data_IF_871571596591
#
_entry.id   IF_871571596591
#
_cell.length_a   1.000
_cell.length_b   1.000
_cell.length_c   1.000
_cell.angle_alpha   90.00
_cell.angle_beta   90.00
_cell.angle_gamma   90.00
#
_symmetry.space_group_name_H-M   'P 1'
#
loop_
_entity.id
_entity.type
_entity.pdbx_description
1 polymer ?
#
# COMPACT_ATOMS: atom_id res chain seq x y z
N UNK A 1 42.31 -22.66 13.05
CA UNK A 1 41.33 -22.42 12.31
C UNK A 1 41.02 -20.75 12.07
N UNK A 2 40.62 -20.26 11.45
CA UNK A 2 40.76 -19.02 10.93
C UNK A 2 39.35 -18.30 11.12
N UNK A 3 39.06 -17.92 12.07
CA UNK A 3 37.08 -17.33 12.29
C UNK A 3 37.69 -16.17 11.60
N UNK A 4 36.31 -16.18 11.21
CA UNK A 4 35.84 -15.09 9.80
C UNK A 4 35.97 -13.56 10.24
N UNK A 5 37.18 -12.76 10.58
CA UNK A 5 36.85 -11.59 10.96
C UNK A 5 36.05 -10.65 10.49
N UNK A 6 35.71 -11.29 8.71
CA UNK A 6 34.45 -10.62 8.40
C UNK A 6 33.08 -10.23 8.78
N UNK A 7 32.81 -11.71 9.27
CA UNK A 7 31.78 -11.84 9.88
C UNK A 7 31.69 -10.87 11.13
N UNK A 8 32.25 -10.42 11.66
CA UNK A 8 32.23 -9.87 13.28
C UNK A 8 32.57 -8.70 12.94
N UNK A 9 33.25 -8.11 12.05
CA UNK A 9 33.39 -6.61 11.43
C UNK A 9 32.47 -6.45 10.79
N UNK A 10 31.56 -6.98 9.40
CA UNK A 10 30.05 -6.80 9.42
C UNK A 10 28.99 -6.89 10.59
N UNK A 11 28.75 -7.23 11.64
CA UNK A 11 27.81 -7.11 12.80
C UNK A 11 28.11 -5.42 13.51
N UNK A 12 29.71 -5.52 14.06
CA UNK A 12 29.97 -4.43 14.17
C UNK A 12 29.74 -2.87 13.00
N UNK A 13 29.90 -2.93 12.16
CA UNK A 13 29.30 -2.15 10.74
C UNK A 13 27.97 -1.82 10.81
N UNK A 14 26.88 -2.88 11.04
CA UNK A 14 25.46 -2.89 10.92
C UNK A 14 25.09 -2.01 12.12
N UNK A 15 26.14 -2.67 13.67
CA UNK A 15 25.34 -1.96 15.11
C UNK A 15 25.90 -0.42 14.73
N UNK A 16 26.95 0.11 14.41
CA UNK A 16 27.38 1.07 14.06
C UNK A 16 27.68 1.96 13.12
N UNK A 17 26.84 1.67 12.51
CA UNK A 17 26.61 2.66 11.07
C UNK A 17 26.71 3.84 11.40
N UNK A 18 27.70 4.54 10.84
CA UNK A 18 27.23 6.24 10.85
C UNK A 18 25.93 7.15 10.08
N UNK A 19 24.99 6.09 9.44
CA UNK A 19 23.87 6.71 9.48
C UNK A 19 22.97 6.95 10.87
N UNK A 20 23.32 6.54 11.81
CA UNK A 20 22.91 6.24 13.24
C UNK A 20 22.72 7.23 14.12
N UNK A 21 23.26 8.49 13.42
CA UNK A 21 23.49 9.86 14.61
C UNK A 21 22.63 10.91 14.09
N UNK A 22 21.74 10.56 13.02
CA UNK A 22 21.02 11.66 13.19
C UNK A 22 19.52 11.93 14.23
N UNK A 23 20.00 12.25 15.41
CA UNK A 23 18.59 12.47 16.47
C UNK A 23 17.59 12.78 15.61
N UNK A 24 16.55 12.22 15.89
CA UNK A 24 15.18 12.66 15.72
C UNK A 24 15.12 14.35 16.08
N UNK A 25 15.06 15.32 14.90
CA UNK A 25 14.59 16.55 15.08
C UNK A 25 13.62 16.44 15.27
N UNK A 26 13.03 17.71 16.31
CA UNK A 26 11.49 18.19 16.44
C UNK A 26 11.08 18.22 14.84
N UNK A 27 10.42 17.20 13.98
CA UNK A 27 9.74 17.17 13.31
C UNK A 27 8.17 16.91 13.68
N UNK A 28 7.21 17.77 13.15
CA UNK A 28 5.75 17.90 13.19
C UNK A 28 5.50 16.15 12.72
N UNK A 29 4.92 15.70 14.06
CA UNK A 29 4.24 14.41 13.55
C UNK A 29 2.92 14.71 13.41
N UNK A 30 2.47 13.67 12.14
CA UNK A 30 1.31 13.54 11.68
C UNK A 30 0.36 11.92 11.96
N UNK A 31 -0.48 12.18 11.59
CA UNK A 31 -1.90 10.82 11.95
C UNK A 31 -1.83 10.57 10.54
N UNK A 32 -1.64 9.19 10.28
CA UNK A 32 -1.77 8.17 8.86
C UNK A 32 -3.08 8.16 8.44
N UNK A 33 -3.87 8.83 9.31
CA UNK A 33 -5.52 8.85 8.95
C UNK A 33 -5.65 10.34 8.38
N UNK A 34 -5.25 10.99 9.05
CA UNK A 34 -5.17 13.03 8.62
C UNK A 34 -4.65 13.04 7.09
N UNK A 35 -3.38 12.36 7.00
CA UNK A 35 -2.30 12.36 6.40
C UNK A 35 -3.15 11.91 4.79
N UNK A 36 -3.73 10.50 4.94
CA UNK A 36 -4.24 9.29 3.88
C UNK A 36 -5.77 10.30 3.42
N UNK A 37 -6.80 11.27 4.27
CA UNK A 37 -7.78 12.30 3.90
C UNK A 37 -6.76 13.30 2.98
N UNK A 38 -5.76 14.00 3.46
CA UNK A 38 -5.54 15.12 2.75
C UNK A 38 -5.04 14.61 1.90
N UNK A 39 -4.16 14.07 1.29
CA UNK A 39 -3.25 13.36 0.04
C UNK A 39 -4.03 12.37 -1.06
N UNK A 40 -4.86 12.07 -0.21
CA UNK A 40 -5.60 10.94 -0.76
C UNK A 40 -5.07 9.93 -1.45
N UNK A 41 -4.11 9.43 -0.22
CA UNK A 41 -3.28 7.90 -0.56
C UNK A 41 -4.38 6.90 0.54
N UNK A 42 -4.43 5.85 0.19
CA UNK A 42 -4.87 4.67 0.98
C UNK A 42 -4.15 4.60 2.24
N UNK A 43 -4.17 4.48 3.30
CA UNK A 43 -3.68 3.64 4.39
C UNK A 43 -3.18 2.89 4.46
N UNK A 44 -3.34 1.81 3.52
CA UNK A 44 -2.44 0.67 3.09
C UNK A 44 -1.20 0.67 2.14
N UNK A 45 -1.49 1.69 1.36
CA UNK A 45 -0.30 2.22 0.82
C UNK A 45 0.98 2.86 1.31
N UNK A 46 0.69 3.43 2.35
CA UNK A 46 1.36 3.82 3.21
C UNK A 46 2.17 3.16 4.11
N UNK A 47 1.56 1.70 4.43
CA UNK A 47 2.20 1.01 4.86
C UNK A 47 2.73 0.18 4.52
N UNK A 48 2.54 0.23 3.20
CA UNK A 48 3.78 -0.49 2.04
C UNK A 48 4.62 0.35 2.04
N UNK A 49 4.64 1.51 2.06
CA UNK A 49 5.98 1.86 1.62
C UNK A 49 6.65 1.68 3.09
N UNK A 50 6.23 1.82 4.00
CA UNK A 50 6.98 1.56 5.57
C UNK A 50 7.67 0.25 5.52
N UNK A 51 6.94 -0.95 5.41
CA UNK A 51 7.12 -2.14 4.86
C UNK A 51 8.15 -2.19 4.13
N UNK A 52 8.27 -1.69 2.98
CA UNK A 52 9.41 -1.54 1.90
C UNK A 52 10.92 -0.84 2.64
N UNK A 53 10.79 -0.41 3.75
CA UNK A 53 11.78 0.33 4.54
C UNK A 53 11.89 2.07 4.14
N UNK A 54 11.22 2.27 3.30
CA UNK A 54 11.53 3.87 2.75
C UNK A 54 11.17 5.11 3.43
N UNK A 55 10.69 4.34 4.59
CA UNK A 55 10.16 5.41 5.80
C UNK A 55 9.79 5.18 7.18
N UNK A 56 9.81 6.20 7.83
CA UNK A 56 9.94 5.44 9.22
C UNK A 56 8.27 5.68 9.99
N UNK A 57 7.64 4.69 10.56
CA UNK A 57 6.34 4.78 11.61
C UNK A 57 6.42 4.71 12.79
N UNK A 58 5.69 5.80 13.12
CA UNK A 58 5.59 6.00 14.71
C UNK A 58 4.05 5.80 15.87
N UNK A 59 4.54 5.38 16.53
CA UNK A 59 3.11 5.21 17.64
C UNK A 59 3.51 6.50 19.01
N UNK A 60 2.39 6.92 18.59
CA UNK A 60 2.04 8.15 20.31
C UNK A 60 1.34 7.39 21.64
N UNK A 61 2.63 7.00 22.29
CA UNK A 61 2.46 6.35 23.37
C UNK A 61 1.46 7.05 24.55
N UNK A 62 0.46 7.01 25.72
CA UNK A 62 -0.32 7.63 26.45
C UNK A 62 0.50 7.25 27.50
N UNK A 63 1.97 7.08 28.62
CA UNK A 63 1.79 7.16 29.76
C UNK A 63 1.72 4.73 29.55
N UNK A 64 2.02 4.23 28.68
CA UNK A 64 2.10 2.52 28.50
C UNK A 64 3.17 2.29 29.50
N UNK A 65 2.81 1.79 30.37
CA UNK A 65 3.88 0.82 31.22
C UNK A 65 4.52 -0.27 30.71
N UNK A 66 6.47 -0.05 30.29
CA UNK A 66 6.86 -1.23 30.04
C UNK A 66 8.02 -1.10 30.53
N UNK A 67 9.38 -1.98 29.93
CA UNK A 67 10.23 -1.92 30.42
C UNK A 67 11.25 -1.03 29.37
N UNK A 68 12.24 -0.15 29.52
CA UNK A 68 13.02 0.25 28.61
C UNK A 68 14.39 -0.69 29.08
N UNK A 69 14.84 -1.04 27.28
CA UNK A 69 16.53 -1.72 27.22
C UNK A 69 17.27 -0.18 26.75
N UNK A 70 18.06 0.51 27.32
CA UNK A 70 18.74 1.38 26.86
C UNK A 70 20.41 1.04 27.03
N UNK A 71 20.85 1.59 25.51
CA UNK A 71 22.37 1.71 25.46
C UNK A 71 22.77 2.88 25.04
N UNK A 72 23.61 3.22 25.84
CA UNK A 72 24.21 4.78 25.94
C UNK A 72 25.49 4.74 24.32
N UNK A 73 25.39 5.96 23.87
CA UNK A 73 26.12 6.39 22.60
C UNK A 73 27.40 6.75 23.71
N UNK A 74 28.32 6.59 22.83
CA UNK A 74 30.19 6.59 23.46
C UNK A 74 29.78 8.20 24.08
N UNK A 75 29.34 9.13 23.18
CA UNK A 75 29.39 10.31 23.57
C UNK A 75 28.71 11.09 24.66
N UNK A 76 27.44 9.87 25.02
CA UNK A 76 26.38 10.06 26.61
C UNK A 76 27.17 9.69 28.05
N UNK A 77 27.08 10.88 28.71
CA UNK A 77 27.10 10.83 30.28
C UNK A 77 26.77 9.38 30.69
N UNK A 78 28.25 8.53 31.38
CA UNK A 78 27.15 7.45 32.14
C UNK A 78 26.37 7.68 33.16
N UNK A 79 25.12 7.38 33.59
CA UNK A 79 24.54 7.21 34.49
C UNK A 79 24.78 6.29 35.88
N UNK A 80 24.05 6.53 36.77
CA UNK A 80 24.48 5.97 37.59
C UNK A 80 22.44 5.43 37.81
N UNK A 81 22.76 4.40 39.06
CA UNK A 81 20.95 3.34 39.50
C UNK A 81 19.99 5.03 40.00
N UNK A 82 21.04 5.86 40.66
CA UNK A 82 20.67 6.80 41.23
C UNK A 82 19.96 7.98 40.31
N UNK A 83 20.83 8.04 39.34
CA UNK A 83 20.83 9.86 38.57
C UNK A 83 19.53 9.09 37.75
N UNK A 84 19.32 8.18 37.32
CA UNK A 84 17.68 7.17 36.37
C UNK A 84 17.07 7.34 37.18
N UNK A 85 16.80 6.90 38.93
CA UNK A 85 15.83 7.13 39.64
C UNK A 85 15.39 8.90 39.46
N UNK A 86 16.34 9.42 39.57
CA UNK A 86 15.81 10.92 39.76
C UNK A 86 15.48 12.01 38.94
N UNK A 87 15.58 10.99 37.39
CA UNK A 87 14.95 11.51 36.41
C UNK A 87 16.20 12.23 35.16
N UNK A 88 17.50 11.78 35.70
CA UNK A 88 18.19 12.30 34.71
C UNK A 88 18.60 11.30 33.37
N UNK A 89 18.35 10.47 33.51
CA UNK A 89 18.19 9.38 31.94
C UNK A 89 17.99 10.40 30.75
N UNK A 90 18.86 10.06 29.74
CA UNK A 90 18.62 10.77 27.99
C UNK A 90 17.42 10.94 27.59
N UNK A 91 16.37 10.24 28.31
CA UNK A 91 14.92 9.98 27.74
C UNK A 91 13.71 10.57 28.94
N UNK A 92 14.44 11.32 30.36
CA UNK A 92 13.78 11.90 31.22
C UNK A 92 14.21 13.16 31.39
N UNK A 93 15.08 13.54 31.29
CA UNK A 93 15.98 15.23 30.76
C UNK A 93 15.19 16.24 30.14
N UNK A 94 14.79 16.95 30.49
CA UNK A 94 14.68 18.35 29.86
C UNK A 94 15.10 18.58 29.40
N UNK A 95 16.21 19.36 29.27
CA UNK A 95 17.07 19.46 28.28
C UNK A 95 17.73 17.85 27.39
N UNK A 96 17.15 17.08 27.35
CA UNK A 96 17.68 15.92 26.21
C UNK A 96 16.83 17.06 24.97
N UNK A 97 17.04 16.55 23.72
CA UNK A 97 16.57 16.61 22.65
C UNK A 97 15.23 15.61 21.86
N UNK A 98 15.60 14.70 22.91
CA UNK A 98 14.24 13.90 23.10
C UNK A 98 13.00 14.02 23.42
N UNK A 99 13.29 15.20 24.41
CA UNK A 99 11.91 15.62 25.52
C UNK A 99 10.92 15.91 25.14
N UNK A 100 10.72 16.77 23.86
CA UNK A 100 9.34 17.32 22.65
C UNK A 100 9.44 15.94 22.23
N UNK A 101 9.99 14.82 21.53
CA UNK A 101 9.18 13.81 21.12
C UNK A 101 8.97 12.29 22.02
N UNK A 102 9.38 12.25 22.67
CA UNK A 102 9.42 10.61 24.06
C UNK A 102 9.98 11.20 25.09
N UNK A 103 9.15 10.43 25.92
CA UNK A 103 9.99 10.76 27.08
C UNK A 103 9.71 9.50 28.23
N UNK A 104 10.34 8.62 29.01
CA UNK A 104 10.11 7.49 29.70
C UNK A 104 10.45 8.21 31.21
N UNK A 105 9.22 7.94 31.60
CA UNK A 105 9.02 8.03 33.39
C UNK A 105 9.67 6.73 34.67
N UNK A 106 11.08 6.40 34.77
CA UNK A 106 11.35 5.80 35.16
C UNK A 106 10.03 4.92 36.50
N UNK A 107 10.08 3.59 37.50
CA UNK A 107 9.38 3.43 38.33
C UNK A 107 10.84 3.54 39.44
N UNK A 108 10.73 4.48 40.74
CA UNK A 108 11.39 4.30 41.36
C UNK A 108 12.50 3.20 42.33
N UNK A 109 12.30 2.04 41.83
CA UNK A 109 12.25 0.98 42.70
C UNK A 109 13.43 -0.19 42.12
N UNK A 110 12.94 -0.41 40.28
CA UNK A 110 13.82 -1.38 39.58
C UNK A 110 14.61 -1.23 38.47
N UNK A 111 15.67 -0.50 38.94
CA UNK A 111 16.76 -0.17 38.07
C UNK A 111 17.53 -0.70 38.06
N UNK A 112 18.11 -1.58 36.87
CA UNK A 112 19.19 -2.50 36.61
C UNK A 112 20.19 -1.70 35.72
N UNK A 113 21.53 -1.88 36.24
CA UNK A 113 22.42 -1.11 35.49
C UNK A 113 23.46 -2.44 34.91
N UNK A 114 23.59 -2.77 33.70
CA UNK A 114 24.86 -3.81 33.40
C UNK A 114 25.55 -3.88 32.67
N UNK A 115 26.92 -3.91 32.66
CA UNK A 115 28.43 -3.26 32.32
C UNK A 115 28.66 -4.61 31.27
N UNK A 116 28.76 -4.25 30.00
CA UNK A 116 29.62 -5.28 29.33
C UNK A 116 31.01 -4.58 28.67
N UNK A 117 31.93 -5.90 29.06
CA UNK A 117 33.18 -5.33 28.41
C UNK A 117 33.62 -5.88 27.36
N UNK A 118 33.61 -4.96 25.99
CA UNK A 118 33.71 -5.72 24.98
C UNK A 118 35.12 -6.09 24.46
N UNK A 119 35.07 -6.51 22.95
CA UNK A 119 36.95 -6.81 23.23
C UNK A 119 37.68 -6.59 23.29
N UNK A 120 37.83 -5.03 22.83
CA UNK A 120 38.24 -3.87 22.71
C UNK A 120 38.58 -3.33 23.91
N UNK A 121 38.42 -3.56 25.19
CA UNK A 121 38.33 -3.67 26.45
C UNK A 121 37.96 -2.54 26.56
N UNK A 122 37.01 -1.88 25.70
CA UNK A 122 35.98 -0.89 26.45
C UNK A 122 34.80 -1.28 26.74
N UNK A 123 34.44 -0.43 28.19
CA UNK A 123 33.14 -0.64 28.61
C UNK A 123 31.74 -0.13 27.67
N UNK A 124 30.48 -1.01 27.90
CA UNK A 124 29.35 -0.41 27.19
C UNK A 124 28.43 -0.88 28.45
N UNK A 125 27.48 0.34 28.69
CA UNK A 125 26.33 0.38 29.51
C UNK A 125 25.08 -0.35 29.00
N UNK A 126 24.80 -1.23 29.55
CA UNK A 126 22.83 -1.35 29.00
C UNK A 126 22.45 -1.21 30.59
N UNK A 127 21.46 -0.23 30.04
CA UNK A 127 20.46 0.60 31.78
C UNK A 127 19.47 -0.28 31.32
N UNK A 128 18.43 -1.47 31.77
CA UNK A 128 17.33 -1.65 32.00
C UNK A 128 16.34 -1.50 33.15
N UNK A 129 15.28 -0.66 33.15
CA UNK A 129 14.18 -0.83 34.07
C UNK A 129 13.14 -0.56 33.77
N UNK A 130 12.15 -0.51 34.41
CA UNK A 130 10.67 -0.48 34.30
C UNK A 130 10.33 1.19 34.67
N UNK A 131 9.21 1.68 34.32
CA UNK A 131 8.58 2.94 33.65
C UNK A 131 7.71 2.90 32.76
N UNK A 132 7.23 4.09 32.58
CA UNK A 132 5.99 4.82 31.35
C UNK A 132 6.71 5.30 30.23
N UNK A 133 6.02 5.05 29.30
CA UNK A 133 7.03 5.20 28.16
C UNK A 133 5.68 6.35 27.40
N UNK A 134 6.28 7.14 27.40
CA UNK A 134 5.28 8.36 26.51
C UNK A 134 5.83 9.33 25.08
N UNK A 135 4.66 9.83 24.32
CA UNK A 135 5.01 10.49 23.14
C UNK A 135 5.62 9.63 21.98
N UNK A 136 6.09 10.19 21.14
CA UNK A 136 5.97 9.03 19.80
C UNK A 136 7.67 8.15 19.62
N UNK A 137 7.20 6.76 19.39
CA UNK A 137 8.06 5.68 19.69
C UNK A 137 8.07 4.89 18.33
N UNK A 138 9.29 5.17 17.63
CA UNK A 138 9.69 4.57 16.42
C UNK A 138 9.07 3.00 15.87
N UNK A 139 8.55 2.40 15.01
CA UNK A 139 8.15 1.00 15.09
C UNK A 139 8.85 0.61 13.99
N UNK A 140 9.32 -0.63 14.24
CA UNK A 140 9.77 -1.34 12.98
C UNK A 140 9.15 -2.58 12.98
N UNK A 141 8.88 -2.88 11.47
CA UNK A 141 8.41 -4.82 11.01
C UNK A 141 9.15 -5.36 11.47
N UNK A 142 8.51 -6.52 11.48
CA UNK A 142 9.25 -7.96 12.17
C UNK A 142 9.11 -8.59 10.75
N UNK A 143 9.67 -10.24 10.91
CA UNK A 143 8.98 -11.03 9.32
C UNK A 143 7.65 -11.20 9.32
N UNK A 144 6.85 -11.12 10.29
CA UNK A 144 5.31 -11.41 10.57
C UNK A 144 4.20 -10.13 10.40
N UNK A 145 5.06 -8.83 10.50
CA UNK A 145 4.41 -8.15 10.63
C UNK A 145 3.32 -8.10 9.26
N UNK A 146 3.56 -8.24 8.29
CA UNK A 146 2.64 -8.13 6.91
C UNK A 146 1.67 -8.75 6.62
N UNK A 147 1.40 -9.46 8.10
CA UNK A 147 0.23 -11.01 7.72
C UNK A 147 -1.33 -10.50 8.72
N UNK A 148 -0.82 -9.16 9.05
CA UNK A 148 -1.79 -8.66 10.06
C UNK A 148 -2.68 -7.80 8.99
N UNK A 149 -4.02 -7.58 9.16
CA UNK A 149 -4.98 -6.79 8.23
C UNK A 149 -5.69 -5.79 9.03
N UNK A 150 -5.64 -5.20 10.27
CA UNK A 150 -6.22 -4.31 11.15
C UNK A 150 -5.63 -3.93 11.95
N UNK A 151 -4.49 -4.35 13.13
CA UNK A 151 -3.94 -3.59 13.92
C UNK A 151 -2.78 -4.26 14.70
N UNK A 152 -1.36 -3.42 14.22
CA UNK A 152 -0.19 -4.39 15.12
C UNK A 152 -0.43 -4.16 16.75
N UNK A 153 0.59 -5.44 16.56
CA UNK A 153 0.71 -5.52 18.50
C UNK A 153 2.08 -4.87 18.55
N UNK A 154 2.03 -4.23 19.16
CA UNK A 154 3.36 -3.73 20.35
C UNK A 154 3.78 -4.72 21.53
N UNK A 155 4.75 -5.55 20.66
CA UNK A 155 5.26 -6.78 21.57
C UNK A 155 6.50 -6.59 21.47
N UNK A 156 7.45 -7.24 22.44
CA UNK A 156 8.31 -7.87 21.71
C UNK A 156 8.63 -8.90 22.85
N UNK A 157 9.50 -9.82 22.69
CA UNK A 157 9.63 -11.58 23.23
C UNK A 157 10.51 -11.72 24.35
N UNK A 158 9.66 -12.83 25.48
CA UNK A 158 9.80 -13.54 25.76
C UNK A 158 10.36 -14.66 25.34
N UNK A 159 11.21 -15.06 24.97
CA UNK A 159 11.77 -16.34 24.03
C UNK A 159 11.06 -17.56 24.32
N UNK A 160 9.97 -17.79 24.87
CA UNK A 160 8.82 -18.19 25.32
C UNK A 160 7.47 -18.13 24.26
N UNK A 161 7.06 -17.54 23.40
CA UNK A 161 6.00 -16.84 23.58
C UNK A 161 5.82 -16.90 21.48
N UNK A 162 4.87 -17.26 21.65
CA UNK A 162 4.69 -17.98 20.30
C UNK A 162 4.15 -16.42 19.37
N UNK A 163 4.51 -16.57 18.02
CA UNK A 163 4.71 -15.09 17.12
C UNK A 163 3.29 -14.74 16.96
N UNK A 164 2.96 -13.50 16.74
CA UNK A 164 1.18 -12.70 16.84
C UNK A 164 1.50 -12.24 15.26
N UNK A 165 0.81 -12.53 14.57
CA UNK A 165 0.77 -11.59 13.30
C UNK A 165 0.54 -9.91 13.28
N UNK A 166 1.40 -9.37 13.04
CA UNK A 166 1.14 -8.10 12.40
C UNK A 166 2.32 -7.33 14.30
N UNK A 167 2.79 -8.14 14.91
CA UNK A 167 4.10 -7.88 15.37
C UNK A 167 5.19 -6.90 14.60
N UNK A 168 4.94 -6.16 16.12
CA UNK A 168 6.55 -5.18 15.83
C UNK A 168 7.02 -4.45 16.78
N UNK A 169 7.98 -4.03 16.75
CA UNK A 169 9.44 -3.91 17.46
C UNK A 169 9.03 -2.09 17.72
N UNK A 170 9.31 -1.85 18.85
CA UNK A 170 8.92 -0.66 19.75
C UNK A 170 10.45 -0.13 20.03
N UNK A 171 11.18 0.96 19.45
CA UNK A 171 12.58 1.60 19.35
C UNK A 171 12.30 3.00 19.84
N UNK A 172 13.61 3.41 20.59
CA UNK A 172 13.89 4.80 21.02
C UNK A 172 14.55 5.71 19.98
N UNK A 173 15.32 6.03 20.48
CA UNK A 173 15.56 7.39 18.82
C UNK A 173 16.81 6.57 17.87
N UNK A 174 16.64 5.07 18.11
CA UNK A 174 17.87 4.63 17.55
C UNK A 174 17.54 2.84 17.66
N UNK A 175 17.65 1.93 16.90
CA UNK A 175 17.51 0.34 16.90
C UNK A 175 18.12 -0.07 18.39
N UNK A 176 19.08 0.64 19.24
CA UNK A 176 19.94 -0.16 20.15
C UNK A 176 19.09 0.10 21.78
N UNK A 177 18.25 1.47 21.11
CA UNK A 177 16.84 1.63 22.68
C UNK A 177 15.64 1.13 22.49
N UNK A 178 15.22 0.34 23.09
CA UNK A 178 14.25 -0.55 22.44
C UNK A 178 13.02 -0.69 24.26
N UNK A 179 11.80 -1.15 24.09
CA UNK A 179 10.93 -0.92 24.86
C UNK A 179 10.19 -2.41 24.88
N UNK A 180 10.02 -3.13 25.99
CA UNK A 180 9.78 -4.11 26.21
C UNK A 180 8.28 -4.08 27.06
N UNK A 181 7.14 -4.62 25.97
CA UNK A 181 5.85 -4.71 26.94
C UNK A 181 5.39 -5.83 27.84
N UNK A 182 4.18 -6.10 28.90
CA UNK A 182 4.52 -7.37 29.43
C UNK A 182 3.21 -7.36 29.30
N UNK A 183 2.63 -6.43 28.36
CA UNK A 183 0.71 -7.39 27.74
C UNK A 183 0.73 -6.61 26.31
N UNK A 184 -0.54 -7.45 25.50
CA UNK A 184 -0.79 -7.42 24.26
C UNK A 184 -1.05 -5.60 24.36
N UNK A 185 -0.80 -4.80 23.71
CA UNK A 185 -0.69 -3.77 23.12
C UNK A 185 -0.97 -3.52 21.33
N UNK A 186 -2.44 -2.83 21.29
CA UNK A 186 -2.98 -3.49 19.59
C UNK A 186 -3.18 -1.70 19.52
N UNK A 187 -2.52 -1.83 18.59
CA UNK A 187 -2.51 -0.11 17.89
C UNK A 187 -3.19 -0.51 16.13
N UNK A 188 -4.22 0.73 15.89
CA UNK A 188 -4.86 0.53 14.75
C UNK A 188 -4.37 1.46 13.88
N UNK A 189 -3.83 0.95 12.39
CA UNK A 189 -3.08 1.48 11.41
C UNK A 189 -3.66 2.79 11.38
N UNK A 190 -4.64 3.28 12.11
CA UNK A 190 -5.12 5.09 12.03
C UNK A 190 -4.31 6.01 13.18
N UNK A 191 -4.23 5.13 14.30
CA UNK A 191 -2.93 5.95 15.65
C UNK A 191 -1.94 5.41 15.02
N UNK A 192 -1.40 5.39 13.65
CA UNK A 192 0.00 5.75 13.27
C UNK A 192 0.17 6.89 13.06
N UNK A 193 1.47 7.24 13.38
CA UNK A 193 2.10 8.10 12.99
C UNK A 193 3.45 8.53 12.23
N UNK A 194 3.63 9.78 11.30
CA UNK A 194 4.55 9.74 10.40
C UNK A 194 5.52 11.20 10.42
N UNK A 195 6.87 11.64 10.33
CA UNK A 195 7.06 12.02 10.04
C UNK A 195 6.98 13.39 9.26
N UNK A 196 7.36 14.50 9.63
CA UNK A 196 7.39 15.66 8.46
C UNK A 196 8.22 15.18 7.25
N UNK A 197 8.93 14.65 7.54
CA UNK A 197 10.67 13.97 6.67
C UNK A 197 9.61 12.87 5.87
N UNK A 198 9.29 12.10 6.48
CA UNK A 198 8.34 10.93 6.13
C UNK A 198 7.85 11.39 5.12
N UNK A 199 6.49 12.09 5.35
CA UNK A 199 5.59 13.35 4.66
C UNK A 199 6.22 13.40 3.20
N UNK A 200 7.18 13.95 3.32
CA UNK A 200 7.62 13.95 2.22
C UNK A 200 7.99 13.24 0.77
N UNK A 201 8.86 12.18 1.75
CA UNK A 201 8.67 10.56 0.78
C UNK A 201 7.68 10.01 0.21
N UNK A 202 6.36 10.13 0.77
CA UNK A 202 5.55 9.47 0.99
C UNK A 202 4.56 10.41 -0.34
N UNK A 203 4.95 11.86 -0.18
CA UNK A 203 4.42 12.67 -1.46
C UNK A 203 4.89 12.51 -2.50
N UNK A 204 6.46 12.02 -2.69
CA UNK A 204 7.12 11.88 -3.80
C UNK A 204 6.71 10.97 -4.25
N UNK A 205 6.74 9.95 -3.76
CA UNK A 205 6.13 8.15 -3.73
C UNK A 205 4.65 8.30 -4.74
N UNK A 206 3.98 8.84 -4.37
CA UNK A 206 2.26 9.02 -4.37
C UNK A 206 2.14 10.29 -5.60
N UNK A 207 3.22 11.45 -5.59
CA UNK A 207 2.88 12.67 -6.42
C UNK A 207 3.12 12.56 -8.24
N UNK A 208 4.09 11.63 -8.07
CA UNK A 208 4.05 10.71 -9.53
C UNK A 208 2.84 10.48 -10.24
N UNK A 209 1.99 9.88 -9.20
CA UNK A 209 0.45 9.61 -9.82
C UNK A 209 -0.43 11.12 -9.84
N UNK A 210 0.31 11.80 -10.07
CA UNK A 210 -1.03 12.99 -10.08
C UNK A 210 -1.20 13.39 -11.15
N UNK A 211 -0.25 12.49 -12.35
CA UNK A 211 -0.20 13.08 -13.83
C UNK A 211 -0.18 11.74 -14.39
N UNK A 212 -0.01 10.84 -13.74
CA UNK A 212 -0.36 9.52 -14.47
C UNK A 212 -1.97 9.34 -14.52
N UNK A 213 -2.83 10.05 -15.52
CA UNK A 213 -4.18 8.87 -15.32
C UNK A 213 -4.01 7.36 -15.45
N UNK A 214 -3.97 6.84 -14.16
CA UNK A 214 -4.24 5.26 -14.53
C UNK A 214 -4.39 4.79 -15.93
N UNK A 215 -3.08 4.35 -16.45
CA UNK A 215 -3.32 4.20 -18.35
C UNK A 215 -4.44 3.07 -17.61
N UNK A 216 -5.83 3.07 -17.91
CA UNK A 216 -6.41 2.26 -17.73
C UNK A 216 -7.24 1.74 -18.89
N UNK A 217 -6.99 0.44 -19.12
CA UNK A 217 -7.10 -0.31 -20.42
C UNK A 217 -8.49 -0.02 -20.83
N UNK A 218 -8.86 0.52 -22.06
CA UNK A 218 -10.19 1.41 -22.29
C UNK A 218 -10.43 -0.52 -23.12
N UNK A 219 -12.11 -0.60 -22.85
CA UNK A 219 -12.29 -1.62 -23.92
C UNK A 219 -12.13 -1.53 -25.19
N UNK A 220 -11.56 -3.06 -25.71
CA UNK A 220 -11.30 -3.20 -27.14
C UNK A 220 -12.47 -2.71 -27.84
N UNK A 221 -12.08 -2.25 -29.03
CA UNK A 221 -13.07 -1.72 -30.40
C UNK A 221 -14.13 -2.84 -30.45
N UNK A 222 -13.57 -3.95 -30.94
CA UNK A 222 -14.64 -5.11 -31.02
C UNK A 222 -15.37 -5.15 -29.91
N UNK A 223 -15.05 -5.21 -28.26
CA UNK A 223 -16.42 -4.91 -27.54
C UNK A 223 -17.37 -3.85 -27.58
N UNK A 224 -16.65 -3.18 -27.65
CA UNK A 224 -17.67 -1.44 -27.95
C UNK A 224 -18.83 -1.55 -29.30
N UNK A 225 -18.18 -2.31 -30.11
CA UNK A 225 -19.00 -2.24 -31.56
C UNK A 225 -20.14 -3.08 -31.14
N UNK A 226 -19.57 -4.17 -30.27
CA UNK A 226 -20.86 -5.38 -30.28
C UNK A 226 -21.63 -4.61 -28.98
N UNK A 227 -21.72 -4.17 -28.15
CA UNK A 227 -22.27 -3.58 -27.00
C UNK A 227 -23.30 -2.43 -27.83
N UNK A 228 -22.24 -1.38 -28.48
CA UNK A 228 -23.51 -0.80 -29.31
C UNK A 228 -24.49 -1.38 -30.39
N UNK A 229 -23.84 -2.36 -31.28
CA UNK A 229 -24.63 -2.85 -32.31
C UNK A 229 -25.83 -3.96 -31.78
N UNK A 230 -25.73 -4.18 -30.21
CA UNK A 230 -26.44 -5.27 -29.53
C UNK A 230 -27.75 -4.37 -29.16
N UNK A 231 -27.01 -2.98 -28.34
CA UNK A 231 -28.10 -2.27 -28.24
C UNK A 231 -29.00 -1.48 -29.16
N UNK A 232 -28.72 -1.42 -30.37
CA UNK A 232 -28.93 -1.03 -31.51
C UNK A 232 -30.09 -2.20 -31.96
N UNK A 233 -29.74 -3.28 -31.91
CA UNK A 233 -30.35 -4.18 -33.08
C UNK A 233 -32.10 -4.91 -31.80
N UNK A 234 -31.25 -4.97 -30.91
CA UNK A 234 -32.28 -5.61 -29.66
C UNK A 234 -32.90 -5.22 -28.98
N UNK A 235 -32.39 -3.60 -28.56
CA UNK A 235 -32.73 -2.65 -27.31
C UNK A 235 -34.50 -2.59 -28.01
N UNK A 236 -35.20 -2.84 -26.91
CA UNK A 236 -36.72 -2.19 -26.51
C UNK A 236 -36.92 -1.60 -25.63
N UNK A 237 -37.33 -0.58 -25.56
CA UNK A 237 -37.66 0.56 -24.54
C UNK A 237 -35.80 0.74 -23.69
N UNK A 238 -35.12 0.71 -24.05
CA UNK A 238 -33.45 0.16 -23.28
C UNK A 238 -33.27 -0.83 -22.73
N UNK A 239 -33.80 -2.02 -23.18
CA UNK A 239 -34.12 -3.47 -22.69
C UNK A 239 -33.65 -4.17 -23.26
N UNK A 240 -32.50 -4.92 -23.49
CA UNK A 240 -31.74 -6.28 -23.84
C UNK A 240 -32.56 -7.73 -23.41
N UNK A 241 -33.19 -8.30 -24.50
CA UNK A 241 -33.59 -9.46 -23.90
C UNK A 241 -32.28 -10.80 -24.39
N UNK A 242 -31.06 -11.20 -23.69
CA UNK A 242 -30.08 -11.57 -24.04
C UNK A 242 -30.68 -12.94 -24.85
N UNK A 243 -31.53 -13.95 -24.19
CA UNK A 243 -32.20 -15.23 -24.98
C UNK A 243 -32.28 -14.24 -26.75
N UNK A 244 -32.47 -13.63 -27.22
CA UNK A 244 -32.98 -12.93 -28.54
C UNK A 244 -31.54 -12.90 -29.21
N UNK A 245 -30.53 -12.10 -28.53
CA UNK A 245 -29.02 -11.87 -28.94
C UNK A 245 -28.64 -13.33 -28.99
N UNK A 246 -28.79 -14.63 -28.47
CA UNK A 246 -28.29 -15.82 -28.78
C UNK A 246 -28.44 -16.32 -29.46
N UNK A 247 -30.19 -16.22 -29.98
CA UNK A 247 -30.77 -16.55 -31.00
C UNK A 247 -30.34 -16.33 -32.26
N UNK A 248 -30.42 -15.17 -32.56
CA UNK A 248 -29.35 -14.23 -33.53
C UNK A 248 -28.59 -14.81 -34.31
N UNK A 249 -26.95 -14.90 -32.77
CA UNK A 249 -26.40 -15.53 -33.03
C UNK A 249 -26.28 -16.46 -33.91
N UNK A 250 -26.77 -17.55 -32.77
CA UNK A 250 -26.65 -18.71 -33.17
C UNK A 250 -27.16 -19.45 -34.87
N UNK A 251 -28.41 -18.25 -35.11
CA UNK A 251 -28.76 -18.79 -36.20
C UNK A 251 -27.85 -18.65 -37.60
N UNK A 252 -26.99 -17.41 -37.45
CA UNK A 252 -25.61 -16.82 -37.75
C UNK A 252 -24.25 -17.84 -37.76
N UNK A 253 -24.54 -19.16 -36.94
CA UNK A 253 -23.14 -20.07 -36.79
C UNK A 253 -22.27 -19.87 -35.62
N UNK A 254 -22.99 -18.87 -34.64
CA UNK A 254 -22.30 -18.20 -33.34
C UNK A 254 -22.82 -19.04 -32.17
N UNK A 255 -22.51 -19.80 -31.54
CA UNK A 255 -22.62 -20.18 -30.21
C UNK A 255 -22.52 -19.54 -29.16
N UNK A 256 -23.14 -18.34 -28.23
CA UNK A 256 -22.90 -18.04 -27.11
C UNK A 256 -23.86 -17.70 -26.21
N UNK A 257 -23.45 -18.53 -24.88
CA UNK A 257 -24.37 -18.21 -23.73
C UNK A 257 -24.69 -17.22 -23.40
N UNK A 258 -26.10 -16.84 -22.75
CA UNK A 258 -26.62 -15.82 -22.48
C UNK A 258 -25.87 -15.05 -21.70
N UNK A 259 -25.59 -15.57 -20.72
CA UNK A 259 -24.56 -15.02 -19.48
C UNK A 259 -23.29 -14.35 -20.45
N UNK A 260 -22.83 -15.12 -20.83
CA UNK A 260 -21.53 -13.97 -22.00
C UNK A 260 -22.19 -13.30 -22.15
N UNK A 261 -23.12 -13.08 -23.10
CA UNK A 261 -23.87 -11.74 -23.67
C UNK A 261 -24.25 -10.67 -22.22
N UNK A 262 -24.76 -11.19 -21.00
CA UNK A 262 -25.07 -10.22 -20.07
C UNK A 262 -23.49 -9.95 -19.74
N UNK A 263 -22.61 -10.46 -19.37
CA UNK A 263 -20.99 -10.36 -19.30
C UNK A 263 -20.67 -9.10 -19.61
N UNK A 264 -20.89 -9.18 -20.75
CA UNK A 264 -20.39 -7.98 -22.18
C UNK A 264 -21.07 -6.95 -21.85
N UNK A 265 -22.67 -7.53 -21.66
CA UNK A 265 -23.47 -5.89 -21.72
C UNK A 265 -23.07 -4.98 -20.50
N UNK A 266 -22.78 -6.05 -19.58
CA UNK A 266 -22.81 -5.07 -18.01
C UNK A 266 -21.08 -4.82 -17.71
N UNK A 267 -19.86 -5.71 -17.89
CA UNK A 267 -18.71 -5.56 -17.88
C UNK A 267 -17.78 -4.51 -18.80
N UNK A 268 -18.31 -3.98 -19.89
CA UNK A 268 -18.25 -3.18 -21.08
C UNK A 268 -17.14 -2.09 -20.29
N UNK A 269 -18.33 -1.43 -19.32
CA UNK A 269 -18.09 -0.29 -18.70
C UNK A 269 -17.18 0.70 -18.21
N UNK A 270 -16.61 -0.60 -16.71
CA UNK A 270 -15.27 -0.41 -16.10
C UNK A 270 -13.95 -0.46 -16.67
N UNK A 271 -13.13 0.82 -17.12
CA UNK A 271 -12.07 0.94 -17.32
C UNK A 271 -11.33 0.01 -16.23
N UNK A 272 -10.74 -0.83 -16.41
CA UNK A 272 -10.14 -1.85 -16.11
C UNK A 272 -8.78 -1.92 -15.64
N UNK A 273 -8.00 -2.08 -14.67
CA UNK A 273 -6.87 -2.07 -13.86
C UNK A 273 -5.78 -2.98 -14.57
N UNK A 274 -6.65 -4.21 -15.62
CA UNK A 274 -5.68 -4.82 -16.15
C UNK A 274 -6.45 -5.02 -17.76
N UNK A 275 -5.38 -5.44 -18.88
CA UNK A 275 -5.74 -5.81 -20.13
C UNK A 275 -7.07 -6.33 -20.37
N UNK A 276 -7.81 -5.53 -20.95
CA UNK A 276 -8.43 -7.06 -21.57
C UNK A 276 -8.20 -7.88 -22.40
N UNK A 277 -8.30 -9.60 -21.79
CA UNK A 277 -8.06 -10.80 -22.35
C UNK A 277 -8.67 -10.53 -24.00
N UNK A 278 -7.96 -11.02 -25.18
CA UNK A 278 -8.39 -10.69 -25.79
C UNK A 278 -8.82 -11.72 -26.38
N UNK A 279 -10.34 -12.12 -26.66
CA UNK A 279 -11.25 -13.00 -26.99
C UNK A 279 -11.67 -13.39 -28.45
N UNK A 280 -10.95 -13.76 -29.02
CA UNK A 280 -11.34 -14.39 -30.50
C UNK A 280 -12.73 -14.49 -30.97
N UNK A 281 -13.59 -14.63 -30.21
CA UNK A 281 -15.22 -14.98 -30.51
C UNK A 281 -15.57 -13.53 -30.73
N UNK A 282 -15.50 -12.32 -29.56
CA UNK A 282 -15.60 -10.98 -29.96
C UNK A 282 -15.77 -10.48 -31.16
N UNK A 283 -14.45 -10.66 -31.59
CA UNK A 283 -14.39 -10.08 -33.58
C UNK A 283 -15.57 -10.86 -34.10
N UNK A 284 -15.49 -12.04 -33.65
CA UNK A 284 -16.93 -13.00 -34.74
C UNK A 284 -18.14 -12.50 -34.90
N UNK A 285 -18.58 -12.14 -33.12
CA UNK A 285 -19.38 -11.73 -32.98
C UNK A 285 -20.02 -10.16 -33.59
N UNK A 286 -18.82 -9.18 -33.19
CA UNK A 286 -19.15 -8.10 -33.67
C UNK A 286 -19.25 -7.95 -35.34
N UNK A 287 -18.61 -8.44 -35.69
CA UNK A 287 -18.67 -9.06 -37.43
C UNK A 287 -19.59 -9.65 -37.98
N UNK A 288 -20.41 -10.46 -37.56
CA UNK A 288 -21.64 -10.95 -37.47
C UNK A 288 -23.00 -9.97 -37.22
N UNK A 289 -22.75 -8.92 -36.28
CA UNK A 289 -23.84 -8.09 -35.66
C UNK A 289 -23.70 -7.01 -36.44
N UNK A 290 -22.69 -6.45 -37.81
CA UNK A 290 -22.39 -5.93 -38.34
C UNK A 290 -23.32 -6.04 -40.06
N UNK A 291 -22.66 -7.10 -39.77
CA UNK A 291 -23.50 -7.96 -41.37
C UNK A 291 -25.21 -8.07 -40.77
N UNK A 292 -25.59 -8.29 -39.91
CA UNK A 292 -27.42 -8.34 -39.67
C UNK A 292 -27.82 -6.79 -39.84
N UNK A 293 -26.81 -6.28 -38.84
CA UNK A 293 -27.38 -4.21 -39.12
C UNK A 293 -27.25 -3.50 -40.08
N UNK A 294 -25.98 -3.99 -41.29
CA UNK A 294 -26.30 -3.61 -42.61
C UNK A 294 -26.91 -4.25 -43.94
N UNK A 295 -27.45 -5.60 -43.51
CA UNK A 295 -29.05 -6.37 -44.06
C UNK A 295 -30.11 -5.51 -44.29
N UNK A 296 -30.21 -5.39 -42.55
CA UNK A 296 -31.50 -4.94 -42.51
C UNK A 296 -31.66 -3.10 -42.71
N UNK A 297 -30.68 -3.00 -43.10
CA UNK A 297 -30.48 -1.48 -43.54
C UNK A 297 -30.50 -1.17 -45.07
N UNK A 298 -30.16 -2.01 -45.56
CA UNK A 298 -29.76 -2.49 -46.87
C UNK A 298 -28.51 -1.61 -46.90
N UNK A 299 -27.44 -1.39 -45.90
CA UNK A 299 -26.51 -0.18 -46.74
C UNK A 299 -25.31 -1.52 -46.65
N UNK A 300 -24.40 -0.61 -48.13
CA UNK A 300 -22.80 -1.44 -48.16
C UNK A 300 -22.43 -1.80 -47.36
N UNK A 301 -21.70 -2.92 -47.16
CA UNK A 301 -20.95 -2.90 -45.49
C UNK A 301 -19.10 -3.52 -46.30
N UNK A 302 -18.91 -1.64 -46.59
CA UNK A 302 -17.82 -0.89 -46.31
C UNK A 302 -16.90 -0.85 -45.29
N UNK A 303 -15.69 -0.36 -44.74
CA UNK A 303 -15.42 -0.13 -43.61
C UNK A 303 -15.82 1.15 -43.87
N UNK A 304 -16.15 2.21 -44.50
CA UNK A 304 -16.07 3.34 -44.04
C UNK A 304 -18.07 3.51 -43.82
N UNK A 305 -18.13 2.96 -44.28
CA UNK A 305 -19.93 2.86 -43.79
C UNK A 305 -19.89 2.50 -42.30
N UNK A 306 -19.61 1.12 -42.20
CA UNK A 306 -19.61 0.68 -41.05
C UNK A 306 -19.10 1.67 -39.94
N UNK A 307 -17.53 2.63 -40.18
CA UNK A 307 -17.12 3.27 -39.33
C UNK A 307 -18.14 4.10 -39.09
N UNK A 308 -18.98 4.87 -40.15
CA UNK A 308 -19.80 6.07 -39.89
C UNK A 308 -20.97 5.41 -38.92
N UNK A 309 -21.58 4.05 -39.05
CA UNK A 309 -22.56 3.39 -38.50
C UNK A 309 -22.38 3.56 -36.74
N UNK A 310 -21.06 3.26 -36.27
CA UNK A 310 -20.40 2.94 -35.40
C UNK A 310 -20.73 4.51 -34.34
N UNK A 311 -20.16 4.97 -35.53
CA UNK A 311 -19.70 6.19 -34.57
C UNK A 311 -20.89 6.83 -34.25
N UNK A 312 -21.88 7.02 -35.54
CA UNK A 312 -23.34 7.67 -35.32
C UNK A 312 -24.30 6.65 -33.69
N UNK A 313 -23.66 5.34 -33.65
CA UNK A 313 -24.61 4.87 -33.04
C UNK A 313 -23.51 5.32 -31.26
N UNK A 314 -21.92 5.91 -31.26
CA UNK A 314 -21.66 6.79 -30.16
C UNK A 314 -21.85 7.56 -30.11
N UNK A 315 -22.32 8.81 -30.71
CA UNK A 315 -23.16 9.85 -30.85
C UNK A 315 -24.56 10.05 -29.88
N UNK A 316 -24.96 8.41 -30.65
CA UNK A 316 -26.90 8.39 -30.02
C UNK A 316 -26.64 7.93 -28.59
N UNK A 317 -25.77 7.22 -28.56
CA UNK A 317 -25.57 6.05 -27.08
C UNK A 317 -25.96 6.80 -25.69
N UNK A 318 -26.71 6.90 -24.98
CA UNK A 318 -26.77 7.37 -23.67
C UNK A 318 -26.05 7.85 -22.76
N UNK A 319 -24.62 7.18 -23.32
CA UNK A 319 -23.20 6.96 -22.65
C UNK A 319 -22.42 7.46 -23.23
N UNK A 320 -21.75 8.41 -22.49
CA UNK A 320 -20.27 9.09 -23.44
C UNK A 320 -19.52 8.22 -23.52
N UNK A 321 -18.78 7.73 -24.69
CA UNK A 321 -17.70 7.14 -25.48
C UNK A 321 -16.41 8.16 -26.09
N UNK A 322 -15.78 7.99 -25.51
CA UNK A 322 -13.98 8.53 -25.90
C UNK A 322 -13.77 7.79 -26.78
N UNK A 323 -14.73 7.83 -27.84
CA UNK A 323 -13.68 6.52 -28.85
C UNK A 323 -14.11 7.08 -30.61
N UNK A 324 -13.08 6.99 -31.29
CA UNK A 324 -13.81 7.30 -32.35
C UNK A 324 -12.92 5.75 -34.09
N UNK A 325 -14.14 5.28 -34.17
CA UNK A 325 -14.14 4.34 -35.28
C UNK A 325 -13.64 4.89 -36.62
N UNK A 326 -12.35 4.62 -37.12
CA UNK A 326 -11.98 5.02 -38.43
C UNK A 326 -12.38 3.99 -39.52
N UNK A 327 -12.03 3.64 -40.57
CA UNK A 327 -12.36 2.97 -41.66
C UNK A 327 -11.13 1.50 -41.50
N UNK A 328 -9.92 2.11 -41.00
CA UNK A 328 -8.98 0.45 -40.74
C UNK A 328 -9.21 -0.02 -39.78
N UNK A 329 -10.05 0.43 -38.43
CA UNK A 329 -10.18 -0.27 -37.37
C UNK A 329 -11.93 -0.68 -37.40
N UNK A 330 -12.74 0.19 -38.55
CA UNK A 330 -13.34 -0.66 -38.73
C UNK A 330 -13.14 -2.09 -39.88
N UNK A 331 -12.47 -2.03 -40.70
CA UNK A 331 -11.81 -3.20 -41.52
C UNK A 331 -11.29 -4.28 -40.47
N UNK A 332 -10.52 -3.93 -39.15
CA UNK A 332 -10.29 -4.80 -38.83
C UNK A 332 -10.99 -5.28 -38.01
N UNK A 333 -12.20 -5.02 -36.89
CA UNK A 333 -13.28 -5.75 -36.96
C UNK A 333 -14.38 -6.61 -37.92
N UNK A 334 -14.42 -6.74 -38.81
CA UNK A 334 -14.65 -6.68 -40.03
C UNK A 334 -13.90 -8.10 -40.22
N UNK A 335 -12.51 -7.93 -40.04
CA UNK A 335 -12.19 -9.28 -40.53
C UNK A 335 -12.40 -10.55 -39.74
N UNK A 336 -13.26 -11.79 -40.15
CA UNK A 336 -13.27 -12.81 -39.37
C UNK A 336 -12.16 -13.75 -39.00
N UNK A 337 -11.53 -13.18 -38.08
CA UNK A 337 -10.32 -13.82 -37.72
C UNK A 337 -10.87 -15.87 -37.11
#
# INVERSE_FOLDING_TARGET
MKENSDFHDAINSLLYSSDAERLDISDDFYRVDDFSKKSHVKIEEIIDVWLSGKINIYVYLRSVYCRINRYPNKEENRYDTSEIAFGRDFYQDERSPQDKIRKYIPCKKESEIKEYIDFSGSSSFKYVYNGYASGYWWLQPTGITHLVRDNYNLKNANDEWVSIPGEVDVFGRDKRDYLLFNTDVYISFEQLYISSSDFKIIKECFSYNENSEMERYDPPYNRIAMVLLINKIFSVNGHVTYSNVSTALSSNGINVGQTTIKKVLEETFEKRDKPYKIQPQHSRIAACLITLHCKSKNIPKTPSNVARILNDLVKSSPREWCIVFTPEIAANIMKVK
#
